data_IF_415640348254
#
_entry.id   IF_415640348254
#
_cell.length_a   1.000
_cell.length_b   1.000
_cell.length_c   1.000
_cell.angle_alpha   90.00
_cell.angle_beta   90.00
_cell.angle_gamma   90.00
#
_symmetry.space_group_name_H-M   'P 1'
#
loop_
_entity.id
_entity.type
_entity.pdbx_description
1 polymer ?
#
# COMPACT_ATOMS: atom_id res chain seq x y z
N UNK A 1 21.01 24.96 -2.04
CA UNK A 1 19.15 25.37 -1.87
C UNK A 1 18.97 24.92 -0.56
N UNK A 2 18.48 25.44 0.69
CA UNK A 2 18.31 24.66 2.03
C UNK A 2 16.11 23.67 1.52
N UNK A 3 16.65 22.51 1.34
CA UNK A 3 15.15 21.79 1.51
C UNK A 3 14.22 22.51 2.45
N UNK A 4 13.15 22.68 2.01
CA UNK A 4 11.76 23.68 2.80
C UNK A 4 10.80 21.76 3.20
N UNK A 5 11.19 21.82 4.61
CA UNK A 5 10.87 20.56 5.39
C UNK A 5 9.27 20.67 4.95
N UNK A 6 8.65 21.46 5.55
CA UNK A 6 6.90 21.59 4.82
C UNK A 6 6.90 21.76 3.55
N UNK A 7 7.67 22.03 2.53
CA UNK A 7 7.27 21.77 1.28
C UNK A 7 7.49 20.35 0.77
N UNK A 8 8.58 19.70 1.56
CA UNK A 8 9.19 17.82 1.10
C UNK A 8 7.84 17.20 1.74
N UNK A 9 7.29 17.39 3.26
CA UNK A 9 6.38 17.09 3.68
C UNK A 9 5.04 16.57 3.15
N UNK A 10 4.46 17.96 2.51
CA UNK A 10 3.47 17.80 1.46
C UNK A 10 3.37 17.25 0.53
N UNK A 11 4.58 17.31 -0.65
CA UNK A 11 4.87 16.48 -1.76
C UNK A 11 5.09 15.30 -1.13
N UNK A 12 5.68 14.52 -0.07
CA UNK A 12 5.55 13.01 -0.26
C UNK A 12 4.38 12.79 0.46
N UNK A 13 3.79 14.19 1.48
CA UNK A 13 1.89 12.93 1.51
C UNK A 13 1.31 13.06 0.50
N UNK A 14 1.21 14.18 -1.01
CA UNK A 14 0.58 14.01 -1.73
C UNK A 14 0.61 12.74 -2.82
N UNK A 15 2.00 12.56 -2.99
CA UNK A 15 2.48 11.56 -3.64
C UNK A 15 2.39 9.86 -2.87
N UNK A 16 1.87 10.03 -1.74
CA UNK A 16 1.76 9.15 -1.01
C UNK A 16 -0.07 8.65 -0.70
N UNK A 17 -0.86 9.86 -1.09
CA UNK A 17 -1.82 9.95 -1.28
C UNK A 17 -2.52 9.41 -2.74
N UNK A 18 -1.99 10.25 -3.84
CA UNK A 18 -1.93 9.43 -5.01
C UNK A 18 -1.95 8.08 -5.09
N UNK A 19 -0.85 7.60 -4.22
CA UNK A 19 -0.44 5.82 -4.40
C UNK A 19 -1.73 5.36 -3.94
N UNK A 20 -2.36 6.02 -2.43
CA UNK A 20 -2.82 4.92 -1.95
C UNK A 20 -4.79 4.60 -2.78
N UNK A 21 -4.77 6.02 -3.62
CA UNK A 21 -5.97 6.30 -4.25
C UNK A 21 -5.65 4.79 -5.24
N UNK A 22 -4.49 5.19 -6.14
CA UNK A 22 -4.18 4.22 -6.86
C UNK A 22 -4.19 2.70 -6.53
N UNK A 23 -4.21 2.52 -5.02
CA UNK A 23 -4.01 1.03 -4.41
C UNK A 23 -5.27 1.04 -4.43
N UNK A 24 -6.35 1.83 -3.96
CA UNK A 24 -7.63 1.63 -4.13
C UNK A 24 -8.28 0.85 -5.35
N UNK A 25 -8.14 1.37 -6.84
CA UNK A 25 -8.63 1.33 -7.50
C UNK A 25 -8.07 0.07 -8.35
N UNK A 26 -6.74 -0.39 -8.40
CA UNK A 26 -6.50 -1.55 -8.43
C UNK A 26 -6.90 -2.53 -7.71
N UNK A 27 -6.95 -2.58 -6.22
CA UNK A 27 -7.61 -3.23 -5.63
C UNK A 27 -8.83 -4.00 -6.16
N UNK A 28 -9.87 -2.93 -6.12
CA UNK A 28 -11.43 -3.04 -6.95
C UNK A 28 -10.87 -3.89 -8.80
N UNK A 29 -10.08 -3.37 -9.22
CA UNK A 29 -10.05 -4.37 -10.27
C UNK A 29 -9.47 -5.80 -9.93
N UNK A 30 -8.54 -6.17 -9.24
CA UNK A 30 -7.72 -7.74 -8.47
C UNK A 30 -9.43 -8.25 -8.49
N UNK A 31 -10.25 -7.53 -7.37
CA UNK A 31 -11.69 -7.50 -7.13
C UNK A 31 -12.44 -8.27 -8.40
N UNK A 32 -12.96 -7.13 -9.16
CA UNK A 32 -13.73 -7.27 -10.40
C UNK A 32 -13.75 -8.41 -11.29
N UNK A 33 -11.89 -8.40 -11.41
CA UNK A 33 -11.59 -9.90 -12.33
C UNK A 33 -11.26 -11.37 -11.59
N UNK A 34 -12.13 -11.41 -10.28
CA UNK A 34 -11.83 -12.74 -9.42
C UNK A 34 -10.21 -13.15 -9.31
N UNK A 35 -8.87 -11.85 -9.61
CA UNK A 35 -7.91 -12.09 -9.09
C UNK A 35 -6.85 -12.23 -7.76
N UNK A 36 -8.11 -11.99 -7.04
CA UNK A 36 -7.30 -11.83 -5.84
C UNK A 36 -6.57 -13.00 -4.77
N UNK A 37 -6.93 -14.86 -5.46
CA UNK A 37 -6.13 -16.15 -5.17
C UNK A 37 -4.71 -16.01 -6.33
N UNK A 38 -4.44 -15.00 -7.37
CA UNK A 38 -3.79 -14.99 -8.20
C UNK A 38 -2.46 -15.93 -8.25
N UNK A 39 -1.97 -15.11 -7.19
CA UNK A 39 -0.69 -15.26 -6.31
C UNK A 39 -1.20 -15.93 -4.94
N UNK A 40 -0.95 -17.01 -4.72
CA UNK A 40 -1.56 -17.97 -3.55
C UNK A 40 -0.56 -17.61 -2.19
N UNK A 41 0.63 -16.86 -2.38
CA UNK A 41 2.14 -16.71 -1.56
C UNK A 41 1.54 -15.38 -1.29
N UNK A 42 2.32 -14.98 -0.04
CA UNK A 42 2.63 -13.59 0.30
C UNK A 42 3.34 -14.20 1.37
N UNK A 43 4.73 -12.86 1.23
CA UNK A 43 4.84 -12.12 0.24
C UNK A 43 5.11 -12.09 -1.12
N UNK A 44 5.83 -13.15 -1.38
CA UNK A 44 6.07 -13.32 -2.53
C UNK A 44 5.24 -14.20 -3.41
N UNK A 45 4.93 -14.03 -4.96
CA UNK A 45 3.79 -14.54 -5.87
C UNK A 45 4.72 -15.89 -6.68
N UNK A 46 4.08 -16.54 -6.69
CA UNK A 46 4.19 -18.28 -7.61
C UNK A 46 5.81 -18.23 -6.88
N UNK A 47 6.12 -18.12 -5.93
CA UNK A 47 7.50 -18.31 -5.21
C UNK A 47 8.31 -17.44 -5.56
N UNK A 48 8.22 -16.31 -6.37
CA UNK A 48 9.38 -15.60 -6.90
C UNK A 48 8.85 -13.96 -6.32
N UNK A 49 9.99 -13.52 -6.24
CA UNK A 49 9.61 -11.59 -6.04
C UNK A 49 9.06 -11.07 -7.57
N UNK A 50 9.36 -11.35 -8.44
CA UNK A 50 9.08 -10.81 -10.32
C UNK A 50 8.46 -12.23 -10.72
N UNK A 51 7.04 -12.34 -10.76
CA UNK A 51 6.59 -14.07 -11.19
C UNK A 51 6.75 -13.82 -12.79
N UNK A 52 5.91 -14.81 -13.46
CA UNK A 52 5.30 -14.61 -14.89
C UNK A 52 4.45 -13.97 -15.09
N UNK A 53 4.18 -12.96 -15.68
CA UNK A 53 2.98 -12.18 -15.77
C UNK A 53 2.49 -12.10 -17.09
N UNK A 54 2.58 -13.32 -17.38
CA UNK A 54 1.97 -13.65 -18.81
C UNK A 54 0.48 -14.22 -18.81
N UNK A 55 -0.12 -14.26 -17.28
CA UNK A 55 -1.45 -14.02 -17.01
C UNK A 55 -1.45 -12.79 -16.13
N UNK A 56 -2.80 -12.38 -17.16
CA UNK A 56 -3.47 -11.52 -16.82
C UNK A 56 -3.85 -11.12 -15.23
N UNK A 57 -4.56 -12.11 -14.52
CA UNK A 57 -4.73 -12.00 -13.38
C UNK A 57 -3.68 -11.94 -12.11
N UNK A 58 -2.86 -12.60 -12.51
CA UNK A 58 -1.25 -12.40 -12.04
C UNK A 58 -0.83 -11.12 -12.38
N UNK A 59 -0.93 -10.43 -13.34
CA UNK A 59 -0.51 -9.25 -13.82
C UNK A 59 -0.89 -8.04 -12.60
N UNK A 60 -2.56 -8.23 -13.07
CA UNK A 60 -3.39 -7.05 -11.89
C UNK A 60 -3.32 -7.23 -10.58
N UNK A 61 -2.85 -8.20 -9.89
CA UNK A 61 -2.75 -8.58 -8.51
C UNK A 61 -1.05 -8.39 -7.88
N UNK A 62 -0.45 -8.40 -8.81
CA UNK A 62 1.19 -7.88 -8.73
C UNK A 62 1.60 -6.85 -9.17
N UNK A 63 0.85 -5.97 -9.90
CA UNK A 63 0.77 -4.26 -9.89
C UNK A 63 -0.12 -3.51 -8.76
N UNK A 64 -1.01 -4.17 -8.20
CA UNK A 64 -1.48 -3.86 -6.81
C UNK A 64 -0.96 -3.69 -5.90
N UNK A 65 -0.21 -4.97 -5.55
CA UNK A 65 1.20 -5.26 -4.54
C UNK A 65 1.83 -4.82 -4.65
N UNK A 66 2.54 -4.06 -5.80
CA UNK A 66 3.69 -3.02 -6.00
C UNK A 66 2.94 -1.54 -5.72
N UNK A 67 1.68 -1.28 -5.77
CA UNK A 67 1.43 -0.03 -5.60
C UNK A 67 1.23 0.22 -4.21
N UNK A 68 0.65 -0.87 -3.70
CA UNK A 68 0.31 -0.87 -2.49
C UNK A 68 1.86 -0.74 -1.17
N UNK A 69 2.96 -1.46 -1.54
CA UNK A 69 3.98 -1.85 -1.28
C UNK A 69 4.84 0.14 -0.99
N UNK A 70 4.99 0.77 -2.33
CA UNK A 70 4.75 2.40 -2.64
C UNK A 70 3.92 3.41 -2.13
N UNK A 71 2.49 2.53 -1.90
CA UNK A 71 1.91 3.58 -0.79
C UNK A 71 2.83 3.52 0.32
N UNK A 72 3.34 2.54 1.30
CA UNK A 72 3.78 1.72 2.57
C UNK A 72 5.19 2.69 2.88
N UNK A 73 5.60 3.29 1.06
CA UNK A 73 7.05 3.80 1.41
C UNK A 73 6.78 5.64 1.67
N UNK A 74 5.87 5.79 0.45
CA UNK A 74 5.37 7.38 0.80
C UNK A 74 4.97 7.74 2.58
N UNK A 75 3.78 6.70 3.05
CA UNK A 75 3.19 7.27 4.47
C UNK A 75 4.26 7.14 5.54
N UNK A 76 5.55 5.63 5.39
CA UNK A 76 6.47 5.77 6.50
C UNK A 76 6.88 6.73 6.36
N UNK A 77 7.57 7.30 5.10
CA UNK A 77 8.07 8.32 4.58
C UNK A 77 7.35 9.43 5.79
N UNK A 78 6.35 9.70 5.69
CA UNK A 78 5.63 11.06 6.15
C UNK A 78 5.32 11.03 7.49
N UNK A 79 5.35 9.91 7.52
CA UNK A 79 5.58 9.30 9.39
C UNK A 79 6.51 9.82 10.25
N UNK A 80 8.01 9.51 9.58
CA UNK A 80 9.53 9.69 10.38
C UNK A 80 9.45 11.03 10.01
N UNK A 81 9.00 11.96 8.91
CA UNK A 81 9.25 13.02 8.38
C UNK A 81 8.40 13.99 9.63
N UNK A 82 7.44 13.37 10.00
CA UNK A 82 6.34 14.09 10.95
C UNK A 82 6.66 14.34 12.18
N UNK A 83 7.59 12.91 12.64
CA UNK A 83 8.28 12.39 13.43
C UNK A 83 9.85 13.32 14.62
N UNK A 84 10.08 13.50 12.96
CA UNK A 84 11.51 14.18 13.58
C UNK A 84 11.31 15.36 13.64
N UNK A 85 10.35 16.00 12.27
CA UNK A 85 10.47 17.70 11.79
C UNK A 85 9.89 18.90 12.63
N UNK A 86 8.64 17.40 12.89
CA UNK A 86 7.25 17.92 13.43
C UNK A 86 6.13 17.86 14.53
N UNK A 87 6.80 17.59 15.48
CA UNK A 87 7.22 16.82 16.96
C UNK A 87 6.24 18.13 17.68
N UNK A 88 6.07 19.08 17.98
CA UNK A 88 5.07 20.01 18.18
C UNK A 88 3.65 20.40 17.48
N UNK A 89 3.92 19.83 16.25
CA UNK A 89 2.68 20.04 15.78
C UNK A 89 2.14 18.43 15.61
N UNK A 90 1.49 18.21 17.00
CA UNK A 90 0.93 17.03 17.32
C UNK A 90 -0.16 16.46 16.18
N UNK A 91 -0.90 17.93 15.66
CA UNK A 91 -2.26 17.31 14.58
C UNK A 91 -1.39 16.39 13.16
N UNK A 92 -0.25 16.31 12.97
CA UNK A 92 0.66 16.38 11.79
C UNK A 92 0.75 14.66 12.39
N UNK A 93 1.74 14.42 13.43
CA UNK A 93 2.59 13.19 13.87
C UNK A 93 0.60 12.39 13.71
N UNK A 94 0.08 12.95 14.62
CA UNK A 94 -1.27 11.71 14.87
C UNK A 94 -2.04 11.16 13.75
N UNK A 95 -2.02 12.57 12.86
CA UNK A 95 -2.62 11.62 11.68
C UNK A 95 -1.55 11.08 10.48
N UNK A 96 -0.57 11.21 10.84
CA UNK A 96 0.78 10.29 10.31
C UNK A 96 0.52 8.86 10.54
N UNK A 97 1.20 8.97 11.88
CA UNK A 97 0.51 7.85 12.98
C UNK A 97 -0.71 6.65 12.20
N UNK A 98 -2.31 7.76 12.65
CA UNK A 98 -3.38 6.82 12.11
C UNK A 98 -3.40 6.59 10.82
N UNK A 99 -2.44 7.01 9.86
CA UNK A 99 -3.19 6.77 7.81
C UNK A 99 -1.76 5.87 8.08
N UNK A 100 -0.69 5.28 8.63
CA UNK A 100 -0.23 4.26 8.85
C UNK A 100 -0.62 3.17 9.49
N UNK A 101 -1.28 3.37 10.48
CA UNK A 101 -1.61 2.38 11.34
C UNK A 101 -2.97 1.37 10.58
N UNK A 102 -3.61 2.56 10.03
CA UNK A 102 -4.79 1.82 8.77
C UNK A 102 -3.67 1.16 7.45
N UNK A 103 -2.83 1.81 7.09
CA UNK A 103 -2.28 0.67 5.92
C UNK A 103 -1.90 -0.56 6.94
N UNK A 104 -1.16 -0.54 7.25
CA UNK A 104 -0.58 -1.58 8.17
C UNK A 104 -1.96 -2.86 8.22
N UNK A 105 -3.01 -2.45 8.57
CA UNK A 105 -3.97 -2.93 8.99
C UNK A 105 -4.82 -3.91 7.58
N UNK A 106 -4.81 -2.64 6.43
CA UNK A 106 -5.13 -3.57 5.39
C UNK A 106 -4.34 -4.61 5.07
N UNK A 107 -3.04 -4.06 4.95
CA UNK A 107 -1.93 -5.26 4.58
C UNK A 107 -2.53 -6.44 5.14
N UNK A 108 -2.29 -6.73 6.85
CA UNK A 108 -2.57 -7.48 6.71
C UNK A 108 -4.00 -7.94 6.84
N UNK A 109 -5.19 -7.66 6.57
CA UNK A 109 -6.58 -7.69 6.07
C UNK A 109 -6.09 -8.67 4.59
N UNK A 110 -5.28 -8.22 3.81
CA UNK A 110 -4.88 -8.83 2.56
C UNK A 110 -4.22 -10.21 2.44
N UNK A 111 -3.08 -10.21 3.77
CA UNK A 111 -2.37 -11.36 3.77
C UNK A 111 -3.28 -12.41 4.23
N UNK A 112 -3.95 -12.27 5.44
CA UNK A 112 -5.39 -13.14 5.78
C UNK A 112 -6.36 -13.49 4.97
N UNK A 113 -6.42 -12.89 3.52
CA UNK A 113 -7.45 -13.23 2.54
C UNK A 113 -6.94 -14.50 1.94
N UNK A 114 -5.81 -14.13 1.54
CA UNK A 114 -4.82 -15.11 0.84
C UNK A 114 -4.55 -16.76 1.79
N UNK A 115 -4.45 -16.34 3.29
CA UNK A 115 -4.37 -17.43 3.73
C UNK A 115 -5.05 -17.93 4.27
N UNK A 116 -6.95 -17.60 4.37
CA UNK A 116 -7.50 -18.36 4.58
C UNK A 116 -8.64 -18.81 3.66
N UNK A 117 -8.02 -18.47 1.90
CA UNK A 117 -8.72 -19.14 0.53
C UNK A 117 -10.31 -18.59 1.17
N UNK A 118 -10.75 -17.58 1.16
CA UNK A 118 -12.25 -17.10 2.08
C UNK A 118 -12.47 -16.86 0.65
N UNK A 119 -13.17 -17.53 -0.19
CA UNK A 119 -14.27 -17.37 -1.69
C UNK A 119 -14.57 -15.90 -1.92
N UNK A 120 -15.72 -15.76 -0.02
CA UNK A 120 -16.49 -14.78 -0.31
C UNK A 120 -15.91 -13.10 -0.21
N UNK A 121 -14.66 -12.94 0.29
CA UNK A 121 -14.03 -11.99 0.27
C UNK A 121 -12.66 -11.62 -0.92
N UNK A 122 -13.01 -12.69 -1.56
CA UNK A 122 -12.06 -12.54 -3.16
C UNK A 122 -13.15 -12.49 -4.25
N UNK A 123 -14.31 -12.71 -4.00
CA UNK A 123 -15.42 -12.62 -5.22
C UNK A 123 -15.33 -11.38 -4.86
#
# INVERSE_FOLDING_TARGET
MPIDRRRLLQVVAIFGAVCAYATIVVGGTVRGMNAGLACPDWPLCNGSVVPNLADTGILVEYIHRLVAALTGIFMLSTLIAAVLWFRPEMRIVTLSVMSFAILVTQVAVGALTIASENDWVVV
#
